data_IF_505865690811
#
_entry.id   IF_505865690811
#
_cell.length_a   1.000
_cell.length_b   1.000
_cell.length_c   1.000
_cell.angle_alpha   90.00
_cell.angle_beta   90.00
_cell.angle_gamma   90.00
#
_symmetry.space_group_name_H-M   'P 1'
#
loop_
_entity.id
_entity.type
_entity.pdbx_description
1 polymer ?
#
# COMPACT_ATOMS: atom_id res chain seq x y z
N UNK A 1 -41.57 -17.51 26.47
CA UNK A 1 -40.68 -16.16 26.32
C UNK A 1 -39.49 -16.03 26.23
N UNK A 2 -38.97 -16.56 27.00
CA UNK A 2 -37.35 -17.25 27.36
C UNK A 2 -36.62 -18.12 27.15
N UNK A 3 -37.22 -19.16 26.77
CA UNK A 3 -37.02 -20.04 25.51
C UNK A 3 -37.27 -19.60 24.09
N UNK A 4 -37.93 -19.38 23.22
CA UNK A 4 -37.82 -18.72 21.87
C UNK A 4 -36.94 -17.48 21.88
N UNK A 5 -36.47 -17.01 23.23
CA UNK A 5 -35.47 -15.75 22.87
C UNK A 5 -34.38 -16.72 22.77
N UNK A 6 -34.26 -17.92 23.72
CA UNK A 6 -32.75 -18.22 23.51
C UNK A 6 -32.82 -19.26 22.22
N UNK A 7 -33.66 -19.92 21.56
CA UNK A 7 -33.54 -20.07 20.49
C UNK A 7 -33.33 -19.25 18.95
N UNK A 8 -34.13 -17.96 19.32
CA UNK A 8 -33.77 -17.04 17.96
C UNK A 8 -32.08 -16.48 18.25
N UNK A 9 -31.80 -16.48 19.41
CA UNK A 9 -30.14 -15.97 19.61
C UNK A 9 -29.28 -17.42 19.37
N UNK A 10 -29.59 -18.40 19.33
CA UNK A 10 -28.77 -19.16 18.85
C UNK A 10 -28.81 -19.68 17.81
N UNK A 11 -30.16 -19.02 17.08
CA UNK A 11 -30.29 -18.81 15.74
C UNK A 11 -29.37 -18.38 14.68
N UNK A 12 -29.42 -16.84 15.47
CA UNK A 12 -28.48 -15.44 14.89
C UNK A 12 -26.87 -16.22 15.39
N UNK A 13 -26.67 -17.00 16.29
CA UNK A 13 -25.32 -17.00 16.78
C UNK A 13 -24.55 -18.07 15.56
N UNK A 14 -25.76 -18.84 15.18
CA UNK A 14 -25.18 -19.79 14.04
C UNK A 14 -25.25 -19.24 12.57
N UNK A 15 -25.40 -18.33 12.35
CA UNK A 15 -25.35 -17.38 10.94
C UNK A 15 -24.09 -16.92 11.24
N UNK A 16 -23.38 -16.55 11.99
CA UNK A 16 -21.90 -15.82 11.95
C UNK A 16 -21.29 -16.96 11.26
N UNK A 17 -21.45 -16.89 9.56
CA UNK A 17 -20.46 -17.55 9.29
C UNK A 17 -18.67 -17.04 9.72
N UNK A 18 -18.02 -18.22 9.27
CA UNK A 18 -16.71 -17.94 10.09
C UNK A 18 -15.71 -17.22 9.18
N UNK A 19 -15.65 -15.63 9.36
CA UNK A 19 -14.77 -15.00 8.73
C UNK A 19 -13.37 -15.56 8.50
N UNK A 20 -13.12 -16.08 7.12
CA UNK A 20 -11.47 -16.61 7.04
C UNK A 20 -10.99 -15.66 7.17
N UNK A 21 -9.72 -14.93 7.56
CA UNK A 21 -8.78 -14.13 7.26
C UNK A 21 -7.50 -14.70 6.27
N UNK A 22 -7.00 -14.33 5.66
CA UNK A 22 -6.32 -15.34 5.54
C UNK A 22 -4.86 -14.38 6.02
N UNK A 23 -3.83 -15.44 5.90
CA UNK A 23 -2.78 -15.23 7.15
C UNK A 23 -1.41 -15.24 6.48
N UNK A 24 -0.30 -14.42 6.70
CA UNK A 24 0.76 -14.48 6.14
C UNK A 24 1.68 -13.68 5.38
N UNK A 25 2.77 -12.95 5.07
CA UNK A 25 3.54 -12.33 4.24
C UNK A 25 3.55 -13.00 3.33
N UNK A 26 3.16 -12.98 2.28
CA UNK A 26 3.39 -13.59 0.89
C UNK A 26 4.14 -12.77 0.32
N UNK A 27 5.38 -13.44 -0.41
CA UNK A 27 6.52 -12.85 -1.00
C UNK A 27 5.89 -12.59 -2.88
N UNK A 28 5.55 -11.20 -3.26
CA UNK A 28 4.99 -11.20 -4.65
C UNK A 28 5.39 -11.57 -5.88
N UNK A 29 6.81 -12.25 -5.91
CA UNK A 29 7.58 -12.78 -6.44
C UNK A 29 7.11 -13.99 -6.82
N UNK A 30 6.03 -15.00 -5.77
CA UNK A 30 5.85 -15.72 -5.75
C UNK A 30 4.40 -16.56 -6.03
N UNK A 31 3.52 -15.18 -5.92
CA UNK A 31 2.27 -15.51 -6.08
C UNK A 31 1.70 -16.28 -6.89
N UNK A 32 1.78 -16.19 -8.43
CA UNK A 32 1.26 -17.40 -9.24
C UNK A 32 1.86 -18.60 -8.48
N UNK A 33 3.12 -19.06 -7.80
CA UNK A 33 2.56 -20.54 -7.13
C UNK A 33 2.10 -20.66 -5.84
N UNK A 34 2.00 -19.71 -5.04
CA UNK A 34 1.61 -19.32 -3.43
C UNK A 34 0.67 -19.00 -3.35
N UNK A 35 -0.26 -18.15 -4.04
CA UNK A 35 -1.81 -17.47 -3.74
C UNK A 35 -2.63 -17.16 -4.63
N UNK A 36 -2.74 -17.45 -6.14
CA UNK A 36 -2.76 -16.61 -7.04
C UNK A 36 -3.97 -17.32 -7.47
N UNK A 37 -4.36 -18.91 -7.10
CA UNK A 37 -5.44 -19.60 -7.76
C UNK A 37 -6.40 -19.37 -6.12
N UNK A 38 -6.30 -19.06 -5.32
CA UNK A 38 -7.02 -18.15 -4.06
C UNK A 38 -7.49 -17.46 -3.99
N UNK A 39 -7.19 -16.43 -4.46
CA UNK A 39 -6.80 -14.88 -5.07
C UNK A 39 -7.93 -14.81 -6.54
N UNK A 40 -7.93 -15.54 -7.53
CA UNK A 40 -8.98 -16.12 -8.55
C UNK A 40 -10.22 -15.98 -7.90
N UNK A 41 -10.22 -17.03 -7.19
CA UNK A 41 -11.64 -17.42 -6.30
C UNK A 41 -12.43 -16.33 -5.55
N UNK A 42 -11.59 -15.44 -5.24
CA UNK A 42 -11.82 -14.33 -4.38
C UNK A 42 -12.34 -12.93 -5.73
N UNK A 43 -12.21 -13.42 -6.67
CA UNK A 43 -12.78 -12.42 -7.81
C UNK A 43 -11.41 -11.78 -8.29
N UNK A 44 -9.81 -11.84 -7.99
CA UNK A 44 -8.71 -10.97 -9.19
C UNK A 44 -9.09 -11.71 -10.29
N UNK A 45 -8.82 -10.78 -11.02
CA UNK A 45 -9.19 -10.85 -12.87
C UNK A 45 -7.72 -10.26 -13.41
N UNK A 46 -6.65 -10.24 -12.66
CA UNK A 46 -5.61 -9.84 -13.02
C UNK A 46 -4.02 -10.99 -13.04
N UNK A 47 -4.04 -11.38 -14.14
CA UNK A 47 -3.04 -12.62 -14.05
C UNK A 47 -1.30 -12.05 -13.66
N UNK A 48 -0.96 -13.31 -12.88
CA UNK A 48 0.41 -13.39 -12.06
C UNK A 48 1.00 -12.63 -12.32
N UNK A 49 1.61 -12.28 -13.75
CA UNK A 49 2.64 -11.27 -14.45
C UNK A 49 2.23 -9.96 -14.35
N UNK A 50 0.97 -9.76 -14.23
CA UNK A 50 0.30 -7.99 -14.23
C UNK A 50 -0.15 -7.72 -12.71
N UNK A 51 0.49 -8.98 -11.52
CA UNK A 51 0.55 -8.64 -10.64
C UNK A 51 2.41 -8.45 -10.32
N UNK A 52 2.84 -9.34 -10.67
CA UNK A 52 4.61 -9.35 -10.44
C UNK A 52 5.18 -10.04 -11.84
N UNK A 53 6.00 -8.70 -12.72
CA UNK A 53 6.77 -9.67 -13.19
C UNK A 53 7.99 -9.15 -13.37
N UNK A 54 8.95 -9.63 -13.01
CA UNK A 54 10.97 -9.13 -12.83
C UNK A 54 11.18 -7.64 -13.55
N UNK A 55 10.94 -8.30 -14.65
CA UNK A 55 11.21 -7.08 -15.72
C UNK A 55 10.86 -6.60 -16.44
N UNK A 56 9.32 -6.99 -16.45
CA UNK A 56 8.06 -6.14 -17.52
C UNK A 56 7.49 -5.53 -16.40
N UNK A 57 6.44 -4.85 -17.47
CA UNK A 57 5.39 -3.86 -16.26
C UNK A 57 4.11 -4.48 -15.53
N UNK A 58 4.10 -4.14 -14.91
CA UNK A 58 2.84 -5.18 -13.75
C UNK A 58 2.97 -3.94 -12.27
N UNK A 59 2.11 -4.27 -12.17
CA UNK A 59 1.81 -3.53 -10.75
C UNK A 59 2.51 -2.64 -10.10
N UNK A 60 3.76 -4.12 -9.81
CA UNK A 60 5.16 -3.32 -8.83
C UNK A 60 5.58 -1.98 -9.25
N UNK A 61 5.19 -1.98 -10.15
CA UNK A 61 5.83 -0.76 -10.73
C UNK A 61 5.45 0.41 -10.53
N UNK A 62 4.29 0.44 -9.76
CA UNK A 62 3.79 1.42 -9.15
C UNK A 62 4.09 1.58 -7.48
N UNK A 63 5.13 0.74 -7.22
CA UNK A 63 5.58 0.83 -5.31
C UNK A 63 6.99 1.72 -5.76
N UNK A 64 6.81 2.64 -4.98
CA UNK A 64 8.40 3.54 -5.45
C UNK A 64 8.89 3.21 -3.90
N UNK A 65 10.21 3.44 -3.72
CA UNK A 65 11.05 3.63 -2.33
C UNK A 65 11.36 5.26 -1.88
N UNK A 66 11.02 5.55 -0.72
CA UNK A 66 11.16 7.15 -0.18
C UNK A 66 12.11 7.02 0.34
N UNK A 67 13.01 7.65 -0.13
CA UNK A 67 14.26 8.05 0.94
C UNK A 67 14.45 9.64 1.18
N UNK A 68 15.50 10.15 1.62
CA UNK A 68 15.71 11.27 2.55
C UNK A 68 16.67 11.87 1.12
N UNK A 69 17.04 13.08 1.06
CA UNK A 69 17.61 13.88 -0.48
C UNK A 69 17.74 12.70 -1.32
N UNK A 70 18.29 14.00 -1.81
CA UNK A 70 18.41 13.45 -3.86
C UNK A 70 19.22 11.92 -4.14
N UNK A 71 20.06 11.50 -3.15
CA UNK A 71 20.86 10.73 -3.62
C UNK A 71 20.69 9.29 -2.59
N UNK A 72 19.64 8.36 -2.96
CA UNK A 72 18.81 7.52 -1.90
C UNK A 72 20.09 6.38 -1.44
N UNK A 73 20.55 6.29 0.01
CA UNK A 73 21.21 5.31 0.45
C UNK A 73 20.57 4.03 1.07
N UNK A 74 19.72 4.24 0.95
CA UNK A 74 18.19 3.41 1.64
C UNK A 74 16.52 3.81 1.86
N UNK A 75 15.47 3.04 1.77
CA UNK A 75 14.32 3.50 1.75
C UNK A 75 13.55 3.44 3.25
N UNK A 76 13.40 4.70 3.74
CA UNK A 76 12.60 4.87 5.51
C UNK A 76 11.09 3.93 5.15
N UNK A 77 10.40 4.56 3.85
CA UNK A 77 8.93 4.26 3.46
C UNK A 77 9.17 4.03 2.39
N UNK A 78 7.80 3.25 1.72
CA UNK A 78 6.95 2.89 0.55
C UNK A 78 6.01 4.01 0.10
N UNK A 79 5.75 4.40 -0.90
CA UNK A 79 4.55 4.68 -1.75
C UNK A 79 3.66 4.46 -2.95
N UNK A 80 2.35 4.16 -3.22
CA UNK A 80 1.94 3.49 -4.37
C UNK A 80 1.61 4.66 -4.99
N UNK A 81 2.27 5.01 -6.47
CA UNK A 81 1.61 5.98 -7.63
C UNK A 81 0.10 5.20 -8.19
N UNK A 82 -1.12 5.83 -8.02
CA UNK A 82 -2.24 5.87 -8.22
C UNK A 82 -3.01 7.02 -9.30
N UNK A 83 -2.00 7.15 -9.70
CA UNK A 83 -2.30 8.04 -11.22
C UNK A 83 -1.45 8.49 -12.12
N UNK A 84 -2.42 9.01 -13.01
CA UNK A 84 -1.08 9.52 -14.20
C UNK A 84 -0.30 10.68 -13.66
N UNK A 85 -0.82 11.48 -12.97
CA UNK A 85 -0.58 12.55 -12.53
C UNK A 85 0.77 12.37 -11.14
N UNK A 86 0.91 11.40 -11.23
CA UNK A 86 1.99 10.98 -10.15
C UNK A 86 1.45 11.09 -8.44
N UNK A 87 -0.40 11.23 -8.13
CA UNK A 87 -0.85 11.22 -7.23
C UNK A 87 -0.21 9.61 -6.60
N UNK A 88 0.61 10.09 -5.02
CA UNK A 88 0.99 8.91 -4.65
C UNK A 88 0.16 8.59 -3.47
N UNK A 89 -0.31 7.58 -3.22
CA UNK A 89 -0.55 6.96 -1.02
C UNK A 89 0.82 6.85 -0.58
N UNK A 90 0.92 7.08 0.67
CA UNK A 90 1.85 6.44 1.77
C UNK A 90 1.15 6.43 2.67
N UNK A 91 1.88 5.79 4.37
CA UNK A 91 1.07 6.04 5.56
C UNK A 91 1.60 7.35 6.07
N UNK A 92 0.89 7.46 6.90
CA UNK A 92 0.70 8.71 7.71
C UNK A 92 1.74 8.96 8.29
N UNK A 93 2.57 8.07 9.07
CA UNK A 93 3.81 8.13 9.66
C UNK A 93 5.27 8.89 8.63
N UNK A 94 5.26 7.96 7.62
CA UNK A 94 6.10 8.16 6.40
C UNK A 94 5.95 9.90 5.92
N UNK A 95 5.27 10.37 6.49
CA UNK A 95 5.12 12.01 5.74
C UNK A 95 5.09 12.61 7.19
N UNK A 96 4.81 12.20 8.09
CA UNK A 96 4.24 13.19 9.13
C UNK A 96 5.72 14.06 9.44
N UNK A 97 6.82 13.91 9.66
CA UNK A 97 7.76 15.12 9.58
C UNK A 97 7.91 15.79 8.61
N UNK A 98 7.45 16.03 7.31
CA UNK A 98 7.12 16.78 6.08
C UNK A 98 5.63 17.79 6.66
N UNK A 99 4.87 17.02 7.19
CA UNK A 99 3.54 17.62 7.56
C UNK A 99 3.91 18.39 8.63
N UNK A 100 4.28 17.66 9.68
CA UNK A 100 5.23 18.62 10.98
C UNK A 100 5.99 20.34 10.55
N UNK A 101 6.64 20.15 9.73
CA UNK A 101 7.70 21.01 9.27
C UNK A 101 7.16 21.77 8.22
N UNK A 102 5.82 21.88 7.53
CA UNK A 102 4.61 22.55 7.06
C UNK A 102 3.75 23.43 8.03
N UNK A 103 3.47 22.53 9.40
CA UNK A 103 2.50 22.60 9.85
C UNK A 103 2.82 24.27 10.75
N UNK A 104 2.05 25.64 10.90
CA UNK A 104 2.42 26.58 11.58
C UNK A 104 1.54 26.33 13.06
N UNK A 105 1.43 28.03 13.68
CA UNK A 105 0.32 27.87 14.92
C UNK A 105 -1.18 28.23 14.73
N UNK A 106 -0.61 28.97 13.07
CA UNK A 106 -2.14 29.39 12.23
C UNK A 106 -2.96 28.07 11.55
N UNK A 107 -2.03 27.46 11.25
CA UNK A 107 -2.53 26.30 10.05
C UNK A 107 -1.65 24.82 10.86
N UNK A 108 -2.33 24.25 11.90
CA UNK A 108 -2.11 23.00 12.70
C UNK A 108 -2.45 22.08 11.62
N UNK A 109 -1.53 21.58 10.10
CA UNK A 109 -1.84 20.17 9.42
C UNK A 109 -1.77 18.68 9.57
N UNK A 110 -1.46 19.04 11.32
CA UNK A 110 -1.10 17.44 11.77
C UNK A 110 -2.22 17.27 12.43
N UNK A 111 -3.21 18.27 13.27
CA UNK A 111 -4.23 17.94 13.83
C UNK A 111 -5.38 18.13 12.65
N UNK A 112 -5.58 19.47 11.59
CA UNK A 112 -7.08 19.99 11.24
C UNK A 112 -6.80 18.71 9.66
N UNK A 113 -5.49 18.49 9.25
CA UNK A 113 -5.32 18.05 8.21
C UNK A 113 -4.81 19.15 6.97
N UNK A 114 -4.81 18.62 5.42
CA UNK A 114 -4.48 19.53 4.98
C UNK A 114 -4.85 18.36 3.29
N UNK A 115 -5.99 19.31 2.27
CA UNK A 115 -6.51 18.94 1.09
C UNK A 115 -6.05 20.09 0.08
N UNK A 116 -4.87 19.90 -0.59
CA UNK A 116 -4.83 20.53 -2.37
C UNK A 116 -6.28 20.34 -3.08
N UNK A 117 -6.85 21.16 -3.70
CA UNK A 117 -7.89 20.93 -4.56
C UNK A 117 -7.18 21.51 -5.99
N UNK A 118 -5.81 21.86 -6.33
CA UNK A 118 -5.34 22.00 -7.35
C UNK A 118 -3.74 21.74 -7.29
N UNK A 119 -2.92 21.55 -8.23
CA UNK A 119 -1.77 21.72 -7.99
C UNK A 119 -1.01 22.95 -7.63
N UNK A 120 -1.69 24.21 -7.56
CA UNK A 120 -0.94 25.26 -7.13
C UNK A 120 -1.77 25.27 -5.83
N UNK A 121 -2.08 24.40 -5.58
CA UNK A 121 -2.07 24.72 -3.85
C UNK A 121 -1.32 23.71 -3.04
N UNK A 122 -0.94 22.41 -3.84
CA UNK A 122 0.01 21.36 -3.24
C UNK A 122 1.31 22.50 -2.43
N UNK A 123 1.70 21.90 -1.13
CA UNK A 123 2.62 22.16 -0.25
C UNK A 123 4.03 20.84 -0.41
N UNK A 124 4.68 21.86 -0.94
CA UNK A 124 6.22 20.91 -1.20
C UNK A 124 6.88 20.72 0.20
N UNK A 125 6.73 19.26 -0.35
CA UNK A 125 7.82 18.29 0.86
C UNK A 125 9.00 18.09 0.54
N UNK A 126 9.96 19.10 1.09
CA UNK A 126 11.34 19.06 0.72
C UNK A 126 11.58 17.97 1.44
N UNK A 127 13.12 17.70 0.94
CA UNK A 127 14.03 16.30 1.08
C UNK A 127 13.38 15.45 1.18
N UNK A 128 12.83 15.22 0.40
CA UNK A 128 11.82 13.24 -0.18
C UNK A 128 12.56 12.67 -1.18
N UNK A 129 12.96 12.23 -1.85
CA UNK A 129 13.06 11.83 -3.20
C UNK A 129 11.60 10.23 -3.49
N UNK A 130 11.68 9.75 -4.57
CA UNK A 130 11.05 8.80 -4.81
C UNK A 130 11.82 8.10 -5.87
N UNK A 131 12.12 7.12 -5.71
CA UNK A 131 12.93 5.69 -6.46
C UNK A 131 11.69 4.79 -7.05
N UNK A 132 12.11 4.74 -8.25
CA UNK A 132 11.12 3.44 -9.02
C UNK A 132 12.20 2.70 -9.26
N UNK A 133 11.58 0.79 -9.04
CA UNK A 133 12.56 -0.23 -9.38
C UNK A 133 12.54 0.09 -11.07
N UNK A 134 13.43 -0.09 -11.74
CA UNK A 134 13.72 -0.09 -13.20
C UNK A 134 13.90 -1.26 -13.49
N UNK A 135 14.98 -2.27 -12.84
CA UNK A 135 15.50 -3.58 -13.52
C UNK A 135 16.18 -4.34 -12.09
N UNK A 136 16.08 -5.57 -12.27
CA UNK A 136 16.61 -6.11 -11.16
C UNK A 136 17.40 -7.56 -12.10
N UNK A 137 18.60 -7.83 -11.54
CA UNK A 137 19.53 -9.06 -12.34
C UNK A 137 19.66 -9.83 -10.81
N UNK A 138 20.30 -11.20 -11.45
CA UNK A 138 20.58 -12.03 -10.49
C UNK A 138 22.62 -12.18 -10.77
N UNK A 139 22.91 -11.59 -9.97
CA UNK A 139 24.33 -12.02 -10.23
C UNK A 139 24.87 -12.65 -9.61
N UNK A 140 24.43 -13.87 -9.26
CA UNK A 140 25.04 -14.94 -8.25
C UNK A 140 26.30 -15.71 -8.59
N UNK A 141 25.97 -15.85 -9.79
CA UNK A 141 27.48 -16.39 -10.94
C UNK A 141 28.49 -15.30 -11.23
N UNK A 142 28.34 -14.26 -10.92
CA UNK A 142 29.36 -13.38 -11.05
C UNK A 142 29.93 -12.57 -9.87
N UNK A 143 29.88 -13.43 -8.58
CA UNK A 143 30.32 -13.18 -7.70
C UNK A 143 31.16 -14.54 -6.96
#
# INVERSE_FOLDING_TARGET
MKKTFLFVALAIFSLVGKVHADEGMWLPMFVERLNYVDMEKMGLQLTPEELYSINNSSLKDAIVGLSEGATPRGFFCTGEIVSQNSLMFTNHHCGYGSIQKLSTVEHDYLTDGFWARSFEEELPAEGISASFLVRMEDVTEQI
#
